data_IF_520702335878
#
_entry.id   IF_520702335878
#
_cell.length_a   1.000
_cell.length_b   1.000
_cell.length_c   1.000
_cell.angle_alpha   90.00
_cell.angle_beta   90.00
_cell.angle_gamma   90.00
#
_symmetry.space_group_name_H-M   'P 1'
#
loop_
_entity.id
_entity.type
_entity.pdbx_description
1 polymer ?
#
# COMPACT_ATOMS: atom_id res chain seq x y z
N UNK A 1 -1.60 12.35 -1.99
CA UNK A 1 -2.95 12.47 -1.62
C UNK A 1 -2.88 12.93 0.31
N UNK A 2 -2.34 11.76 0.80
CA UNK A 2 -1.99 11.94 2.20
C UNK A 2 -1.00 12.81 2.85
N UNK A 3 0.04 13.62 2.04
CA UNK A 3 1.04 14.08 2.90
C UNK A 3 0.52 15.62 3.64
N UNK A 4 -0.59 15.91 2.95
CA UNK A 4 -1.27 17.42 3.71
C UNK A 4 -2.04 16.92 5.22
N UNK A 5 -2.10 15.63 4.92
CA UNK A 5 -2.71 14.71 6.62
C UNK A 5 -2.12 14.58 7.73
N UNK A 6 -2.59 15.70 8.54
CA UNK A 6 -1.83 15.04 9.79
C UNK A 6 -1.78 13.99 10.44
N UNK A 7 -2.99 13.45 10.50
CA UNK A 7 -3.78 11.93 10.89
C UNK A 7 -2.11 11.08 10.16
N UNK A 8 -2.51 11.27 8.87
CA UNK A 8 -1.32 9.93 7.99
C UNK A 8 0.11 10.01 8.49
N UNK A 9 0.79 11.11 9.39
CA UNK A 9 2.11 11.28 9.77
C UNK A 9 2.17 10.83 11.33
N UNK A 10 1.04 10.99 11.93
CA UNK A 10 0.50 10.08 13.21
C UNK A 10 0.09 8.86 12.95
N UNK A 11 -0.39 8.30 11.85
CA UNK A 11 -0.35 6.62 11.47
C UNK A 11 1.14 6.01 11.03
N UNK A 12 1.72 6.40 10.25
CA UNK A 12 3.36 6.51 9.92
C UNK A 12 3.94 6.33 11.30
N UNK A 13 4.14 7.02 11.64
CA UNK A 13 4.71 7.18 13.33
C UNK A 13 4.23 5.49 14.41
N UNK A 14 3.29 5.37 14.08
CA UNK A 14 2.61 4.20 15.46
C UNK A 14 2.41 3.28 13.91
N UNK A 15 2.77 2.85 12.94
CA UNK A 15 2.67 1.59 11.96
C UNK A 15 3.41 0.74 12.63
N UNK A 16 3.25 -0.41 12.73
CA UNK A 16 4.17 -1.86 13.29
C UNK A 16 3.84 -2.60 12.47
N UNK A 17 5.50 -4.03 12.08
CA UNK A 17 5.46 -4.12 11.13
C UNK A 17 4.14 -5.49 11.12
N UNK A 18 3.86 -6.03 12.52
CA UNK A 18 2.59 -7.22 12.67
C UNK A 18 1.18 -6.37 12.28
N UNK A 19 1.00 -5.58 12.24
CA UNK A 19 -0.24 -4.45 12.41
C UNK A 19 -0.86 -4.71 13.50
N UNK A 20 -0.80 -4.89 14.52
CA UNK A 20 -1.17 -5.13 16.06
C UNK A 20 -1.72 -3.81 16.42
N UNK A 21 -1.72 -2.36 15.35
CA UNK A 21 -2.39 -1.30 15.93
C UNK A 21 -3.56 -1.21 16.09
N UNK A 22 -4.04 -0.02 17.03
CA UNK A 22 -5.45 0.42 16.84
C UNK A 22 -6.07 0.83 15.66
N UNK A 23 -7.69 0.28 15.17
CA UNK A 23 -8.10 0.73 14.33
C UNK A 23 -8.19 2.54 14.17
N UNK A 24 -8.06 3.06 15.49
CA UNK A 24 -8.64 4.61 15.79
C UNK A 24 -7.31 5.26 14.82
N UNK A 25 -6.24 5.15 14.88
CA UNK A 25 -5.39 5.74 13.64
C UNK A 25 -5.75 5.74 12.42
N UNK A 26 -5.84 4.53 11.53
CA UNK A 26 -6.88 4.30 10.48
C UNK A 26 -7.77 5.40 9.94
N UNK A 27 -9.03 5.65 11.27
CA UNK A 27 -10.04 6.19 11.03
C UNK A 27 -10.06 7.77 11.25
N UNK A 28 -8.88 7.72 12.01
CA UNK A 28 -8.27 9.39 11.91
C UNK A 28 -8.25 9.71 10.79
N UNK A 29 -7.49 9.27 9.72
CA UNK A 29 -7.35 9.43 8.41
C UNK A 29 -8.48 9.69 7.49
N UNK A 30 -9.02 8.80 7.87
CA UNK A 30 -10.38 8.39 6.82
C UNK A 30 -11.27 9.62 7.12
N UNK A 31 -11.00 10.26 8.46
CA UNK A 31 -12.24 11.51 9.10
C UNK A 31 -11.72 12.84 8.37
N UNK A 32 -10.54 12.64 8.12
CA UNK A 32 -9.68 14.28 7.63
C UNK A 32 -10.20 14.12 6.09
N UNK A 33 -9.62 13.39 5.34
CA UNK A 33 -10.32 12.83 3.76
C UNK A 33 -11.47 13.15 3.68
N UNK A 34 -12.34 12.67 4.37
CA UNK A 34 -13.83 12.88 4.18
C UNK A 34 -13.57 14.96 4.30
N UNK A 35 -13.25 15.62 5.01
CA UNK A 35 -13.11 17.04 5.01
C UNK A 35 -13.25 17.73 3.96
N UNK A 36 -12.14 17.22 2.89
CA UNK A 36 -11.69 17.85 1.99
C UNK A 36 -12.76 18.18 1.00
N UNK A 37 -14.00 17.40 0.78
CA UNK A 37 -15.10 17.72 -0.10
C UNK A 37 -14.94 16.55 -0.97
N UNK A 38 -13.88 16.19 -1.67
CA UNK A 38 -13.45 16.01 -3.01
C UNK A 38 -13.81 14.06 -2.90
N UNK A 39 -14.29 14.06 -4.18
CA UNK A 39 -15.25 12.96 -4.35
C UNK A 39 -14.27 11.34 -4.16
N UNK A 40 -13.27 11.38 -4.93
CA UNK A 40 -12.11 10.39 -4.67
C UNK A 40 -11.59 10.67 -3.04
N UNK A 41 -11.18 11.08 -1.94
CA UNK A 41 -11.41 11.30 -0.72
C UNK A 41 -12.18 10.66 -0.17
N UNK A 42 -13.43 11.09 -0.39
CA UNK A 42 -14.65 10.10 0.16
C UNK A 42 -14.88 8.84 0.26
N UNK A 43 -14.62 8.36 -0.99
CA UNK A 43 -14.56 7.00 -1.84
C UNK A 43 -13.35 5.97 -0.90
N UNK A 44 -11.75 7.06 -0.55
CA UNK A 44 -10.95 6.32 0.24
C UNK A 44 -11.26 6.45 1.49
N UNK A 45 -12.00 7.31 2.08
CA UNK A 45 -12.45 7.74 3.49
C UNK A 45 -13.20 5.82 3.68
N UNK A 46 -14.42 5.78 3.04
CA UNK A 46 -14.76 4.88 2.83
C UNK A 46 -14.26 3.54 2.63
N UNK A 47 -13.46 3.00 2.07
CA UNK A 47 -12.44 2.42 1.44
C UNK A 47 -11.66 1.82 2.92
N UNK A 48 -11.37 2.86 3.67
CA UNK A 48 -10.84 3.04 5.26
C UNK A 48 -11.33 1.92 6.02
N UNK A 49 -12.52 2.55 6.35
CA UNK A 49 -14.00 2.49 7.24
C UNK A 49 -14.12 0.68 7.06
N UNK A 50 -14.68 0.25 5.43
CA UNK A 50 -15.16 -0.75 5.35
C UNK A 50 -13.87 -1.71 5.95
N UNK A 51 -12.34 -1.83 5.50
CA UNK A 51 -11.45 -2.55 6.00
C UNK A 51 -11.41 -2.56 7.41
N UNK A 52 -11.59 -1.44 7.80
CA UNK A 52 -11.14 -1.38 9.31
C UNK A 52 -13.05 -2.38 9.93
N UNK A 53 -13.40 -1.98 9.53
CA UNK A 53 -15.05 -3.01 10.11
C UNK A 53 -15.14 -4.64 9.28
N UNK A 54 -13.91 -5.10 8.55
CA UNK A 54 -13.70 -6.34 8.45
C UNK A 54 -14.34 -6.33 6.67
N UNK A 55 -14.52 -5.63 6.55
CA UNK A 55 -15.23 -5.18 5.10
C UNK A 55 -14.13 -5.49 4.03
N UNK A 56 -14.02 -6.54 2.59
CA UNK A 56 -12.82 -6.06 1.80
C UNK A 56 -12.57 -4.63 0.97
N UNK A 57 -14.05 -4.04 0.72
CA UNK A 57 -13.61 -3.10 0.07
C UNK A 57 -13.70 -3.57 -1.41
N UNK A 58 -13.92 -4.53 -2.21
CA UNK A 58 -13.21 -4.76 -3.52
C UNK A 58 -14.28 -3.29 -4.68
N UNK A 59 -15.60 -3.86 -4.72
CA UNK A 59 -16.19 -2.90 -5.30
C UNK A 59 -15.48 -1.53 -5.49
N UNK A 60 -15.14 -0.85 -4.19
CA UNK A 60 -14.80 0.66 -4.14
C UNK A 60 -13.07 0.60 -4.63
N UNK A 61 -12.58 -0.71 -4.23
CA UNK A 61 -10.97 -0.65 -4.60
C UNK A 61 -10.86 -0.63 -6.06
N UNK A 62 -11.46 -1.43 -6.90
CA UNK A 62 -12.05 -1.55 -8.30
C UNK A 62 -12.36 -0.57 -9.23
N UNK A 63 -13.35 0.41 -8.14
CA UNK A 63 -13.85 2.00 -9.44
C UNK A 63 -12.66 2.81 -9.09
N UNK A 64 -11.78 3.08 -7.83
CA UNK A 64 -11.32 4.24 -7.42
C UNK A 64 -9.83 3.98 -7.58
N UNK A 65 -9.27 3.06 -7.60
CA UNK A 65 -7.40 2.85 -7.54
C UNK A 65 -6.77 3.58 -8.63
N UNK A 66 -7.25 4.41 -9.70
CA UNK A 66 -6.56 5.06 -10.83
C UNK A 66 -6.95 6.52 -9.91
N UNK A 67 -7.95 6.82 -9.64
CA UNK A 67 -7.79 8.06 -8.78
C UNK A 67 -7.32 8.30 -7.61
N UNK A 68 -7.03 7.01 -6.81
CA UNK A 68 -6.34 7.36 -5.65
C UNK A 68 -4.57 7.44 -5.92
N UNK A 69 -4.37 7.30 -7.66
CA UNK A 69 -3.14 7.25 -7.69
C UNK A 69 -2.00 5.71 -7.85
N UNK A 70 -3.32 4.51 -7.86
CA UNK A 70 -2.51 3.36 -7.55
C UNK A 70 -2.39 2.98 -8.93
N UNK A 71 -1.33 2.84 -9.57
CA UNK A 71 -1.15 2.28 -10.63
C UNK A 71 -1.96 1.06 -10.96
N UNK A 72 -2.31 0.92 -12.15
CA UNK A 72 -2.56 -0.88 -13.12
C UNK A 72 -1.13 -1.36 -13.89
N UNK A 73 -0.70 -2.15 -12.96
CA UNK A 73 0.40 -2.76 -13.67
C UNK A 73 -0.43 -4.40 -14.39
N UNK A 74 0.51 -4.61 -15.49
CA UNK A 74 0.16 -5.88 -16.08
C UNK A 74 0.49 -6.92 -15.10
N UNK A 75 -0.04 -7.83 -14.83
CA UNK A 75 -0.10 -8.88 -13.89
C UNK A 75 -0.41 -8.93 -12.23
N UNK A 76 -1.19 -7.38 -12.27
CA UNK A 76 -1.96 -7.46 -10.99
C UNK A 76 -0.85 -7.01 -10.19
N UNK A 77 0.53 -7.21 -10.12
CA UNK A 77 0.87 -6.99 -9.26
C UNK A 77 0.87 -5.55 -7.92
N UNK A 78 -0.22 -5.38 -7.84
CA UNK A 78 -0.95 -4.35 -6.53
C UNK A 78 -2.34 -5.03 -6.95
N UNK A 79 -2.57 -5.70 -6.01
CA UNK A 79 -4.09 -6.03 -5.71
C UNK A 79 -4.84 -5.85 -4.46
N UNK A 80 -6.04 -6.29 -4.26
CA UNK A 80 -6.52 -5.22 -2.96
C UNK A 80 -6.04 -6.53 -1.58
N UNK A 81 -5.66 -7.85 -1.50
CA UNK A 81 -5.04 -8.25 -0.49
C UNK A 81 -3.61 -7.80 -0.23
N UNK A 82 -3.12 -7.44 -1.04
CA UNK A 82 -1.84 -6.36 -0.39
C UNK A 82 -2.45 -5.26 0.69
N UNK A 83 -3.56 -4.59 0.15
CA UNK A 83 -4.19 -3.69 1.77
C UNK A 83 -4.43 -4.12 2.70
N UNK A 84 -4.62 -3.58 3.83
CA UNK A 84 -5.16 -3.77 5.12
C UNK A 84 -5.35 -2.42 5.54
N UNK A 85 -6.72 -2.49 6.39
CA UNK A 85 -7.22 -1.09 6.71
C UNK A 85 -6.99 0.08 5.95
N UNK A 86 -6.92 -0.28 4.52
CA UNK A 86 -7.36 1.00 3.35
C UNK A 86 -6.21 1.47 3.08
N UNK A 87 -5.12 0.70 3.24
CA UNK A 87 -3.35 0.99 3.16
C UNK A 87 -2.75 0.10 2.50
N UNK A 88 -1.99 -0.17 1.51
CA UNK A 88 -0.81 -0.93 1.04
C UNK A 88 0.43 -1.00 2.43
N UNK A 89 -0.32 -2.40 2.86
CA UNK A 89 0.36 -3.11 3.87
C UNK A 89 1.68 -4.36 3.63
N UNK A 90 1.43 -5.02 2.02
CA UNK A 90 2.44 -5.67 1.62
C UNK A 90 3.37 -4.99 -0.09
N UNK A 91 4.28 -5.15 -0.28
CA UNK A 91 4.12 -4.74 -1.64
C UNK A 91 5.17 -5.94 -2.25
N UNK A 92 4.90 -6.30 -3.36
CA UNK A 92 5.19 -7.26 -4.36
C UNK A 92 6.09 -6.73 -5.36
N UNK A 93 7.71 -6.91 -4.89
CA UNK A 93 8.17 -6.67 -6.47
C UNK A 93 8.71 -7.68 -7.15
N UNK A 94 8.46 -7.37 -8.14
CA UNK A 94 8.68 -8.50 -9.76
C UNK A 94 10.06 -8.95 -10.06
N UNK A 95 10.98 -9.49 -10.23
CA UNK A 95 12.39 -9.14 -11.09
C UNK A 95 11.89 -8.96 -12.79
N UNK A 96 12.79 -8.33 -13.72
CA UNK A 96 12.71 -7.76 -14.56
C UNK A 96 11.95 -8.64 -15.60
N UNK A 97 12.10 -9.40 -15.60
CA UNK A 97 11.11 -10.50 -17.02
C UNK A 97 9.47 -10.42 -16.31
N UNK A 98 9.13 -9.42 -15.86
CA UNK A 98 7.56 -9.45 -15.77
C UNK A 98 7.74 -8.14 -16.23
N UNK A 99 6.32 -7.82 -16.92
CA UNK A 99 5.60 -6.46 -17.34
C UNK A 99 5.19 -6.04 -16.34
N UNK A 100 6.31 -4.74 -16.82
CA UNK A 100 5.94 -3.23 -15.78
C UNK A 100 6.64 -3.61 -14.29
N UNK A 101 7.62 -4.56 -14.60
CA UNK A 101 8.52 -4.64 -12.44
C UNK A 101 9.51 -3.46 -12.44
N UNK A 102 10.24 -2.47 -13.41
CA UNK A 102 10.31 -1.75 -13.37
C UNK A 102 9.48 -0.40 -12.56
N UNK A 103 8.60 -0.02 -13.57
CA UNK A 103 7.85 1.21 -12.90
C UNK A 103 7.34 0.39 -11.75
N UNK A 104 6.68 -0.58 -11.34
CA UNK A 104 6.55 -0.81 -10.05
C UNK A 104 7.36 -0.48 -8.75
N UNK A 105 8.41 -0.77 -8.92
CA UNK A 105 9.74 -0.15 -7.99
C UNK A 105 10.39 1.34 -8.10
N UNK A 106 9.84 1.64 -9.29
CA UNK A 106 10.19 3.32 -9.07
C UNK A 106 8.60 3.76 -8.69
N UNK A 107 7.79 3.43 -8.91
CA UNK A 107 6.10 3.96 -7.96
C UNK A 107 6.47 3.55 -6.43
N UNK A 108 6.75 2.51 -6.36
CA UNK A 108 7.09 2.16 -4.59
C UNK A 108 8.06 2.97 -4.49
N UNK A 109 9.34 3.55 -4.97
CA UNK A 109 9.82 4.21 -4.02
C UNK A 109 9.50 5.58 -4.17
N UNK A 110 8.68 6.06 -4.92
CA UNK A 110 8.25 7.62 -4.61
C UNK A 110 6.82 8.16 -4.56
N UNK A 111 6.14 7.02 -3.73
CA UNK A 111 4.79 7.05 -3.50
C UNK A 111 4.71 7.05 -2.43
N UNK A 112 3.57 8.13 -1.84
CA UNK A 112 3.42 8.16 -0.80
C UNK A 112 2.89 7.31 -0.15
N UNK A 113 1.78 6.40 -0.66
CA UNK A 113 1.25 4.94 -0.22
C UNK A 113 2.26 4.30 0.10
N UNK A 114 3.16 3.99 -0.70
CA UNK A 114 4.47 2.67 -0.02
C UNK A 114 4.82 3.59 1.30
N UNK A 115 5.42 4.61 1.71
CA UNK A 115 5.46 4.59 3.14
C UNK A 115 4.53 4.05 4.60
N UNK A 116 3.51 3.25 3.86
CA UNK A 116 2.47 2.39 5.06
C UNK A 116 3.25 1.17 4.56
N UNK A 117 4.15 0.47 3.88
CA UNK A 117 4.17 -0.62 3.48
C UNK A 117 5.28 -1.28 4.54
N UNK A 118 4.76 -2.29 5.23
CA UNK A 118 5.40 -3.65 6.32
C UNK A 118 5.94 -4.48 5.95
N UNK A 119 5.33 -5.31 4.83
CA UNK A 119 6.35 -6.52 4.57
C UNK A 119 6.38 -6.22 3.14
N UNK A 120 7.81 -6.20 2.33
CA UNK A 120 8.23 -5.81 0.77
C UNK A 120 8.79 -7.17 0.39
N UNK A 121 7.82 -7.87 -0.52
CA UNK A 121 8.47 -9.22 -1.02
C UNK A 121 9.07 -9.26 -2.14
N UNK A 122 9.94 -9.76 -2.86
CA UNK A 122 10.81 -10.60 -3.78
C UNK A 122 10.10 -11.09 -4.37
N UNK A 123 9.51 -11.39 -5.71
CA UNK A 123 9.11 -12.78 -6.39
C UNK A 123 9.86 -12.46 -7.61
N UNK A 124 10.56 -13.86 -8.07
CA UNK A 124 10.79 -14.01 -9.14
C UNK A 124 10.15 -15.28 -10.11
N UNK A 125 10.39 -15.64 -11.12
CA UNK A 125 9.84 -16.89 -11.89
C UNK A 125 11.27 -17.94 -12.13
N UNK A 126 11.16 -18.46 -10.86
CA UNK A 126 11.47 -19.96 -11.01
C UNK A 126 11.21 -20.93 -11.77
N UNK A 127 11.88 -21.61 -13.03
CA UNK A 127 11.49 -22.39 -14.16
C UNK A 127 9.73 -21.80 -14.63
N UNK A 128 9.74 -20.54 -14.52
CA UNK A 128 8.15 -20.31 -15.10
C UNK A 128 7.60 -19.97 -13.97
N UNK A 129 7.86 -20.01 -12.75
CA UNK A 129 6.64 -20.53 -11.79
C UNK A 129 7.41 -19.15 -10.41
N UNK A 130 5.74 -18.25 -10.16
CA UNK A 130 6.56 -17.53 -9.38
C UNK A 130 6.52 -17.74 -8.05
N UNK A 131 7.64 -17.52 -7.68
CA UNK A 131 8.24 -17.53 -5.96
C UNK A 131 8.88 -16.23 -5.45
N UNK A 132 8.05 -16.62 -3.60
CA UNK A 132 8.84 -14.89 -3.30
C UNK A 132 10.24 -15.94 -2.52
N UNK A 133 11.20 -15.33 -3.09
CA UNK A 133 12.62 -15.51 -2.57
C UNK A 133 13.22 -14.77 -1.67
N UNK A 134 12.62 -13.98 -1.12
CA UNK A 134 12.95 -12.92 0.26
C UNK A 134 11.75 -12.25 0.75
N UNK A 135 11.51 -11.95 1.75
CA UNK A 135 10.86 -11.13 2.62
C UNK A 135 11.23 -9.94 3.19
N UNK A 136 11.42 -8.73 3.09
CA UNK A 136 11.71 -7.53 4.32
C UNK A 136 10.46 -7.32 5.34
N UNK A 137 10.82 -7.15 6.49
CA UNK A 137 9.23 -6.78 7.24
C UNK A 137 10.24 -5.40 7.85
N UNK A 138 9.58 -4.65 8.49
CA UNK A 138 10.14 -3.37 8.91
C UNK A 138 9.11 -1.67 8.29
N UNK A 139 9.81 -0.95 9.21
CA UNK A 139 9.38 0.42 8.26
C UNK A 139 9.34 0.80 6.77
N UNK A 140 8.95 1.41 6.17
CA UNK A 140 9.39 1.80 4.97
C UNK A 140 10.75 2.08 5.10
N UNK A 141 11.41 2.97 5.71
CA UNK A 141 12.75 3.09 6.11
C UNK A 141 13.61 2.54 5.58
N UNK A 142 13.55 1.34 6.83
CA UNK A 142 14.22 -0.36 6.75
C UNK A 142 14.26 -0.62 5.92
N UNK A 143 13.03 -0.87 5.02
CA UNK A 143 13.16 -1.69 3.86
C UNK A 143 13.71 -0.90 2.96
N UNK A 144 14.02 0.32 2.57
CA UNK A 144 14.60 1.01 1.55
C UNK A 144 15.74 0.86 1.55
N UNK A 145 16.37 1.17 3.23
CA UNK A 145 17.80 1.23 2.91
C UNK A 145 18.76 -0.03 3.15
N UNK A 146 17.43 -1.30 3.69
CA UNK A 146 18.11 -2.66 3.07
C UNK A 146 18.00 -3.15 1.65
N UNK A 147 17.19 -2.07 0.74
CA UNK A 147 17.03 -2.58 -0.58
C UNK A 147 18.26 -1.31 -1.09
N UNK A 148 18.89 -0.29 -0.73
CA UNK A 148 19.85 0.74 -1.28
C UNK A 148 21.38 -0.12 -1.12
N UNK A 149 21.17 -1.24 -0.07
CA UNK A 149 22.51 -1.80 -0.09
C UNK A 149 22.81 -3.22 -0.62
N UNK A 150 22.32 -3.10 -1.90
CA UNK A 150 22.18 -4.33 -2.63
C UNK A 150 22.68 -3.41 -4.34
#
# INVERSE_FOLDING_TARGET
MFEKIAAFHELLAGLRPDGSEADARYLAVARELERSGRHEFKARASFIRDQCAGFEGRSIFQKYRERWKLPAFSEELLQLPDFRRGFLYRFRAHSDDWSGAAAARDWFLESEEARTVRIYERWEKAEGIPACRETLTGTYAEIRAALARR
#
